data_IF_343484729122
#
_entry.id   IF_343484729122
#
_cell.length_a   1.000
_cell.length_b   1.000
_cell.length_c   1.000
_cell.angle_alpha   90.00
_cell.angle_beta   90.00
_cell.angle_gamma   90.00
#
_symmetry.space_group_name_H-M   'P 1'
#
loop_
_entity.id
_entity.type
_entity.pdbx_description
1 polymer ?
#
# COMPACT_ATOMS: atom_id res chain seq x y z
N UNK A 1 -1.26 -20.67 3.53
CA UNK A 1 0.37 -21.14 4.27
C UNK A 1 0.59 -21.12 5.87
N UNK A 2 1.39 -22.62 5.96
CA UNK A 2 2.11 -22.41 7.14
C UNK A 2 3.10 -22.89 7.30
N UNK A 3 4.16 -21.94 8.55
CA UNK A 3 5.55 -22.07 8.72
C UNK A 3 5.38 -23.06 9.88
N UNK A 4 6.39 -23.44 9.79
CA UNK A 4 6.73 -24.38 11.37
C UNK A 4 7.95 -23.46 11.77
N UNK A 5 8.09 -23.11 12.87
CA UNK A 5 8.83 -23.03 13.49
C UNK A 5 9.13 -23.59 14.57
N UNK A 6 10.86 -23.52 15.24
CA UNK A 6 11.48 -24.19 16.29
C UNK A 6 10.74 -23.58 17.92
N UNK A 7 9.48 -22.90 18.06
CA UNK A 7 8.54 -22.77 18.52
C UNK A 7 7.61 -22.68 18.59
N UNK A 8 6.95 -23.52 17.64
CA UNK A 8 5.46 -24.01 16.90
C UNK A 8 5.09 -23.34 15.67
N UNK A 9 3.97 -23.02 15.41
CA UNK A 9 3.63 -22.53 13.96
C UNK A 9 3.17 -21.34 13.80
N UNK A 10 2.94 -21.15 12.33
CA UNK A 10 2.08 -19.91 12.00
C UNK A 10 1.33 -20.36 10.93
N UNK A 11 0.18 -20.09 11.28
CA UNK A 11 -1.01 -20.36 9.98
C UNK A 11 -1.34 -18.99 9.41
N UNK A 12 -1.10 -18.90 8.26
CA UNK A 12 -1.80 -17.38 7.60
C UNK A 12 -2.17 -18.72 6.37
N UNK A 13 -3.69 -17.61 6.26
CA UNK A 13 -4.60 -17.80 5.29
C UNK A 13 -5.28 -16.23 4.38
N UNK A 14 -5.66 -16.08 3.22
CA UNK A 14 -6.28 -15.31 2.72
C UNK A 14 -7.41 -15.95 1.46
N UNK A 15 -8.16 -15.35 1.34
CA UNK A 15 -9.45 -15.91 0.66
C UNK A 15 -9.81 -14.31 0.11
N UNK A 16 -9.80 -14.43 -0.99
CA UNK A 16 -9.77 -12.42 -2.12
C UNK A 16 -10.95 -12.77 -2.85
N UNK A 17 -11.82 -11.87 -3.34
CA UNK A 17 -12.96 -11.52 -4.11
C UNK A 17 -12.97 -10.45 -4.60
N UNK A 18 -11.93 -10.13 -5.99
CA UNK A 18 -11.64 -9.08 -6.51
C UNK A 18 -12.62 -9.00 -8.13
N UNK A 19 -13.50 -7.69 -7.74
CA UNK A 19 -13.73 -7.16 -9.28
C UNK A 19 -13.32 -5.95 -9.51
N UNK A 20 -12.85 -5.35 -10.66
CA UNK A 20 -12.07 -4.75 -11.43
C UNK A 20 -12.91 -4.22 -12.87
N UNK A 21 -13.25 -2.79 -13.09
CA UNK A 21 -14.11 -2.33 -14.07
C UNK A 21 -13.10 -1.40 -14.74
N UNK A 22 -12.65 -1.42 -15.99
CA UNK A 22 -11.78 -0.52 -16.61
C UNK A 22 -12.77 0.12 -18.03
N UNK A 23 -12.51 1.54 -17.99
CA UNK A 23 -13.48 2.32 -19.18
C UNK A 23 -12.46 3.19 -19.86
N UNK A 24 -12.00 3.00 -20.90
CA UNK A 24 -11.26 4.28 -21.68
C UNK A 24 -12.39 4.79 -22.00
N UNK A 25 -12.35 6.09 -21.55
CA UNK A 25 -13.34 7.30 -21.77
C UNK A 25 -12.90 8.11 -23.45
N UNK A 26 -11.56 8.16 -23.40
CA UNK A 26 -10.79 8.70 -24.81
C UNK A 26 -9.45 8.03 -25.04
N UNK A 27 -8.70 8.37 -25.75
CA UNK A 27 -7.28 7.98 -26.12
C UNK A 27 -6.31 8.12 -25.32
N UNK A 28 -6.73 9.40 -24.07
CA UNK A 28 -5.86 10.10 -22.91
C UNK A 28 -6.15 9.96 -21.53
N UNK A 29 -7.65 9.63 -21.44
CA UNK A 29 -8.34 9.11 -20.24
C UNK A 29 -8.72 8.03 -19.76
N UNK A 30 -8.55 7.37 -18.75
CA UNK A 30 -9.15 5.92 -18.09
C UNK A 30 -9.65 5.97 -16.98
N UNK A 31 -11.20 5.95 -16.85
CA UNK A 31 -11.70 5.19 -15.62
C UNK A 31 -11.84 3.71 -15.28
N UNK A 32 -10.88 4.06 -13.83
CA UNK A 32 -10.64 2.38 -12.96
C UNK A 32 -11.49 2.34 -11.96
N UNK A 33 -12.20 1.07 -11.80
CA UNK A 33 -13.24 0.68 -10.41
C UNK A 33 -12.24 -0.57 -9.79
N UNK A 34 -12.04 -0.33 -8.56
CA UNK A 34 -11.74 -1.93 -8.26
C UNK A 34 -12.55 -1.63 -7.00
N UNK A 35 -13.05 -2.99 -6.51
CA UNK A 35 -13.56 -3.77 -5.29
C UNK A 35 -13.24 -4.55 -5.03
N UNK A 36 -13.09 -4.94 -3.66
CA UNK A 36 -12.24 -6.27 -3.16
C UNK A 36 -12.91 -6.51 -1.79
N UNK A 37 -13.47 -7.78 -1.65
CA UNK A 37 -13.66 -8.68 -0.50
C UNK A 37 -12.72 -9.45 -0.10
N UNK A 38 -11.81 -9.28 0.95
CA UNK A 38 -10.48 -10.24 1.42
C UNK A 38 -11.32 -10.84 2.92
N UNK A 39 -10.70 -11.60 3.30
CA UNK A 39 -10.58 -12.18 4.23
C UNK A 39 -8.86 -13.05 5.01
N UNK A 40 -8.19 -12.19 5.47
CA UNK A 40 -6.90 -12.65 6.18
C UNK A 40 -7.13 -12.85 7.40
N UNK A 41 -6.52 -14.28 7.61
CA UNK A 41 -6.35 -15.24 8.95
C UNK A 41 -4.99 -15.32 8.94
N UNK A 42 -4.53 -14.73 10.40
CA UNK A 42 -3.30 -15.24 10.77
C UNK A 42 -3.38 -15.48 12.65
N UNK A 43 -3.11 -17.10 12.51
CA UNK A 43 -3.34 -17.82 13.79
C UNK A 43 -1.79 -18.28 14.01
N UNK A 44 -1.38 -18.16 15.46
CA UNK A 44 0.42 -18.31 15.93
C UNK A 44 -0.04 -19.39 17.16
N UNK A 45 0.12 -20.70 17.36
CA UNK A 45 0.49 -21.47 18.24
C UNK A 45 0.71 -20.65 19.72
N UNK A 46 1.57 -19.80 19.65
CA UNK A 46 2.73 -19.70 20.92
C UNK A 46 2.49 -17.91 21.45
N UNK A 47 1.88 -17.36 20.28
CA UNK A 47 1.98 -15.90 20.53
C UNK A 47 0.01 -15.52 19.63
N UNK A 48 -0.25 -15.82 20.94
CA UNK A 48 -2.00 -15.33 21.11
C UNK A 48 -2.67 -14.27 20.48
N UNK A 49 -1.42 -13.37 21.17
CA UNK A 49 -1.84 -11.87 20.68
C UNK A 49 -1.51 -11.09 19.71
N UNK A 50 -1.06 -11.66 18.73
CA UNK A 50 -0.78 -11.56 17.31
C UNK A 50 -2.19 -12.09 16.35
N UNK A 51 -2.90 -12.86 16.98
CA UNK A 51 -3.68 -13.48 16.32
C UNK A 51 -4.96 -12.51 15.81
N UNK A 52 -4.93 -12.70 14.67
CA UNK A 52 -6.29 -11.95 14.06
C UNK A 52 -7.11 -12.44 13.00
N UNK A 53 -8.48 -12.37 12.44
CA UNK A 53 -8.84 -12.70 11.51
C UNK A 53 -9.68 -11.21 11.21
N UNK A 54 -8.83 -10.62 10.01
CA UNK A 54 -9.77 -9.79 9.26
C UNK A 54 -10.72 -9.76 7.94
N UNK A 55 -11.55 -9.17 8.37
CA UNK A 55 -12.47 -9.32 7.15
C UNK A 55 -12.25 -7.63 6.56
N UNK A 56 -12.23 -7.78 5.15
CA UNK A 56 -11.77 -6.31 4.74
C UNK A 56 -13.20 -6.26 3.49
N UNK A 57 -12.89 -4.72 3.28
CA UNK A 57 -13.73 -4.31 2.30
C UNK A 57 -13.18 -3.00 1.42
N UNK A 58 -13.07 -3.20 0.30
CA UNK A 58 -12.09 -1.95 -0.51
C UNK A 58 -13.17 -1.86 -1.04
N UNK A 59 -13.21 -0.24 -1.98
CA UNK A 59 -13.18 0.39 -2.82
C UNK A 59 -12.49 1.39 -3.36
N UNK A 60 -12.09 1.08 -4.24
CA UNK A 60 -11.19 2.24 -4.89
C UNK A 60 -11.26 2.72 -6.62
N UNK A 61 -11.99 3.51 -6.70
CA UNK A 61 -12.01 4.75 -7.86
C UNK A 61 -10.79 5.48 -8.38
N UNK A 62 -9.91 5.28 -9.79
CA UNK A 62 -8.85 5.89 -10.38
C UNK A 62 -9.54 6.52 -11.24
N UNK A 63 -9.23 7.74 -11.82
CA UNK A 63 -8.82 8.18 -13.24
C UNK A 63 -7.72 8.46 -13.37
N UNK A 64 -7.15 8.49 -14.58
CA UNK A 64 -5.95 7.94 -15.44
C UNK A 64 -5.62 8.38 -16.14
N UNK A 65 -5.09 10.04 -16.45
CA UNK A 65 -4.53 10.81 -18.03
C UNK A 65 -3.29 10.25 -18.32
N UNK A 66 -3.01 10.02 -19.56
CA UNK A 66 -2.41 9.37 -20.17
C UNK A 66 -1.52 10.39 -21.56
N UNK A 67 -0.52 11.45 -20.84
CA UNK A 67 0.06 12.23 -21.38
C UNK A 67 0.65 11.88 -22.51
N UNK A 68 1.66 10.16 -22.87
CA UNK A 68 1.91 9.77 -23.74
C UNK A 68 1.82 8.09 -23.72
N UNK A 69 2.69 7.33 -24.28
CA UNK A 69 2.39 5.85 -24.01
C UNK A 69 3.38 5.64 -22.68
N UNK A 70 4.57 6.59 -22.46
CA UNK A 70 5.68 6.61 -21.45
C UNK A 70 5.38 7.80 -20.37
N UNK A 71 3.93 8.03 -20.10
CA UNK A 71 3.58 8.86 -18.87
C UNK A 71 2.52 8.91 -18.52
N UNK A 72 1.97 8.91 -17.26
CA UNK A 72 0.71 8.84 -16.52
C UNK A 72 0.30 9.66 -15.04
N UNK A 73 -0.37 10.20 -15.07
CA UNK A 73 -1.15 11.03 -13.94
C UNK A 73 -2.14 9.98 -13.54
N UNK A 74 -2.34 9.98 -12.16
CA UNK A 74 -3.62 9.36 -11.47
C UNK A 74 -3.77 9.64 -10.62
N UNK A 75 -5.77 10.22 -10.28
CA UNK A 75 -6.13 10.37 -9.12
C UNK A 75 -6.79 9.58 -8.52
N UNK A 76 -6.96 9.04 -7.19
CA UNK A 76 -7.74 8.09 -6.89
C UNK A 76 -8.11 8.30 -5.48
N UNK A 77 -9.15 7.46 -4.97
CA UNK A 77 -9.91 7.63 -4.12
C UNK A 77 -9.85 6.14 -3.23
N UNK A 78 -10.12 5.90 -2.30
CA UNK A 78 -9.65 4.28 -1.27
C UNK A 78 -10.35 4.38 -0.23
N UNK A 79 -11.45 3.73 -0.02
CA UNK A 79 -11.95 3.70 0.90
C UNK A 79 -11.48 2.19 1.19
N UNK A 80 -11.86 1.99 3.00
CA UNK A 80 -10.96 0.36 3.33
C UNK A 80 -12.43 0.37 4.62
N UNK A 81 -12.78 -0.84 4.95
CA UNK A 81 -13.50 -0.94 6.03
C UNK A 81 -13.24 -2.02 6.24
N UNK A 82 -12.08 -2.44 7.45
CA UNK A 82 -11.43 -3.72 8.15
C UNK A 82 -12.40 -3.49 9.55
N UNK A 83 -12.43 -5.11 9.62
CA UNK A 83 -13.10 -5.44 10.94
C UNK A 83 -12.24 -6.87 11.64
N UNK A 84 -11.59 -6.86 13.15
CA UNK A 84 -11.19 -7.89 13.07
C UNK A 84 -12.38 -8.92 14.11
N UNK A 85 -12.00 -9.81 13.72
CA UNK A 85 -13.91 -10.65 14.20
C UNK A 85 -13.25 -11.70 15.34
N UNK A 86 -11.69 -11.85 15.49
CA UNK A 86 -12.12 -12.65 16.83
C UNK A 86 -10.91 -11.84 17.78
N UNK A 87 -10.73 -12.10 19.06
CA UNK A 87 -9.82 -11.00 20.28
C UNK A 87 -10.73 -9.94 20.21
N UNK A 88 -9.89 -8.74 20.05
CA UNK A 88 -10.28 -7.59 20.37
C UNK A 88 -11.73 -6.62 20.01
N UNK A 89 -12.06 -7.32 18.36
CA UNK A 89 -13.11 -6.59 18.02
C UNK A 89 -12.67 -5.81 17.06
N UNK A 90 -11.28 -5.17 16.95
CA UNK A 90 -10.88 -3.97 16.48
C UNK A 90 -11.66 -3.66 15.03
N UNK A 91 -12.05 -2.23 14.51
CA UNK A 91 -12.46 -1.94 13.57
C UNK A 91 -11.56 -0.90 12.57
N UNK A 92 -11.54 -0.54 11.34
CA UNK A 92 -11.11 0.55 10.59
C UNK A 92 -11.37 0.83 9.76
N UNK A 93 -12.02 1.97 9.48
CA UNK A 93 -12.78 2.60 8.23
C UNK A 93 -11.47 3.83 8.10
N UNK A 94 -10.88 3.02 6.97
CA UNK A 94 -9.90 4.34 6.36
C UNK A 94 -10.71 4.79 5.18
N UNK A 95 -10.23 6.06 4.82
CA UNK A 95 -10.36 7.31 3.67
C UNK A 95 -8.99 7.04 3.59
N UNK A 96 -8.16 7.38 1.86
CA UNK A 96 -7.15 7.38 1.66
C UNK A 96 -7.67 8.32 -0.30
N UNK A 97 -6.59 9.39 -0.11
CA UNK A 97 -6.80 10.24 -1.26
C UNK A 97 -5.27 10.17 -1.74
N UNK A 98 -5.12 9.88 -2.90
CA UNK A 98 -4.17 9.92 -3.38
C UNK A 98 -3.58 10.50 -4.91
N UNK A 99 -2.90 10.99 -4.97
CA UNK A 99 -2.13 11.36 -6.65
C UNK A 99 -1.12 10.75 -6.90
N UNK A 100 -0.55 9.98 -7.92
CA UNK A 100 0.75 9.73 -8.59
C UNK A 100 0.71 9.79 -9.98
N UNK A 101 2.17 10.32 -9.92
CA UNK A 101 2.74 10.13 -11.76
C UNK A 101 3.66 8.87 -11.82
N UNK A 102 3.86 8.60 -12.96
CA UNK A 102 4.83 7.35 -13.18
C UNK A 102 5.20 7.75 -14.90
N UNK A 103 6.53 7.82 -15.04
CA UNK A 103 6.79 8.12 -16.37
C UNK A 103 8.23 7.05 -16.32
N UNK A 104 7.91 6.08 -17.72
CA UNK A 104 9.25 5.22 -17.87
C UNK A 104 9.65 5.01 -19.53
N UNK A 105 10.74 5.19 -19.68
CA UNK A 105 10.93 4.48 -21.33
C UNK A 105 11.59 3.64 -21.62
N UNK A 106 11.94 3.58 -22.90
CA UNK A 106 12.41 1.78 -23.31
C UNK A 106 14.24 2.22 -23.03
N UNK A 107 14.44 3.16 -22.75
CA UNK A 107 15.94 2.79 -22.03
C UNK A 107 16.04 2.71 -20.88
N UNK A 108 15.41 1.87 -20.07
CA UNK A 108 15.00 1.35 -18.55
C UNK A 108 15.26 3.36 -17.55
N UNK A 109 15.01 3.72 -18.15
CA UNK A 109 14.47 5.25 -17.29
C UNK A 109 13.29 5.18 -16.81
N UNK A 110 13.36 5.44 -15.33
CA UNK A 110 11.58 5.42 -14.68
C UNK A 110 11.76 6.25 -13.41
N UNK A 111 10.47 7.12 -13.66
CA UNK A 111 10.16 8.04 -12.39
C UNK A 111 8.54 7.45 -11.89
N UNK A 112 8.33 7.30 -10.59
CA UNK A 112 7.15 7.02 -10.21
C UNK A 112 7.36 7.93 -8.97
N UNK A 113 5.99 8.79 -8.79
CA UNK A 113 5.81 9.33 -7.08
C UNK A 113 4.61 9.12 -6.86
N UNK A 114 4.53 9.21 -5.61
CA UNK A 114 2.97 9.17 -5.32
C UNK A 114 3.06 10.01 -3.59
N UNK A 115 1.75 10.85 -3.74
CA UNK A 115 1.23 11.28 -2.39
C UNK A 115 0.15 10.84 -1.92
N UNK A 116 0.02 10.34 -0.64
CA UNK A 116 -1.34 10.20 -0.16
C UNK A 116 -1.66 10.82 1.11
N UNK A 117 -3.10 11.06 1.08
CA UNK A 117 -3.64 11.60 2.53
C UNK A 117 -4.18 10.18 3.17
N UNK A 118 -4.20 10.23 4.34
CA UNK A 118 -4.99 9.03 4.70
C UNK A 118 -6.19 9.57 6.16
N UNK A 119 -7.43 9.28 6.08
CA UNK A 119 -7.95 9.83 7.11
C UNK A 119 -8.37 8.22 7.71
N UNK A 120 -8.23 7.81 8.70
CA UNK A 120 -8.33 6.68 9.85
C UNK A 120 -8.99 7.00 10.68
N UNK A 121 -10.40 6.37 11.36
CA UNK A 121 -11.21 6.21 11.98
C UNK A 121 -10.82 4.85 12.77
N UNK A 122 -10.58 4.33 13.79
CA UNK A 122 -10.10 3.42 13.98
C UNK A 122 -10.59 3.03 15.97
N UNK A 123 -11.22 2.01 16.21
CA UNK A 123 -11.93 1.81 17.47
C UNK A 123 -10.72 0.60 17.49
N UNK A 124 -10.68 0.74 18.75
CA UNK A 124 -9.82 -0.60 19.57
C UNK A 124 -8.60 0.19 20.07
N UNK A 125 -7.66 -0.61 20.75
CA UNK A 125 -6.33 0.13 21.58
C UNK A 125 -5.31 -0.27 20.44
N UNK A 126 -5.16 0.85 19.92
CA UNK A 126 -4.12 1.21 18.63
C UNK A 126 -2.26 0.73 19.31
N UNK A 127 -2.10 -0.10 20.23
CA UNK A 127 -1.09 -0.31 21.10
C UNK A 127 -0.47 -1.86 20.57
N UNK A 128 -0.89 -2.26 19.99
CA UNK A 128 -1.14 -3.76 19.73
C UNK A 128 -0.44 -4.52 18.53
N UNK A 129 -0.32 -5.67 18.35
CA UNK A 129 0.37 -6.17 17.24
C UNK A 129 -0.91 -6.18 15.94
N UNK A 130 -2.10 -6.39 16.49
CA UNK A 130 -2.87 -6.59 15.66
C UNK A 130 -3.40 -4.96 14.88
N UNK A 131 -3.86 -4.26 15.83
CA UNK A 131 -3.91 -2.49 15.36
C UNK A 131 -3.05 -2.38 14.30
N UNK A 132 -1.45 -2.76 14.84
CA UNK A 132 -0.40 -2.30 13.54
C UNK A 132 -0.60 -2.82 12.49
N UNK A 133 -1.16 -4.26 12.62
CA UNK A 133 -1.12 -4.83 11.25
C UNK A 133 -2.38 -4.20 10.53
N UNK A 134 -3.45 -4.04 10.93
CA UNK A 134 -4.91 -3.27 10.66
C UNK A 134 -4.29 -2.19 9.74
N UNK A 135 -3.67 -1.24 10.57
CA UNK A 135 -3.46 0.07 10.16
C UNK A 135 -2.13 0.43 9.67
N UNK A 136 -1.82 -1.28 9.06
CA UNK A 136 -0.56 -0.57 7.99
C UNK A 136 0.54 -0.10 8.63
N UNK A 137 1.06 0.43 9.61
CA UNK A 137 1.89 0.78 10.17
C UNK A 137 1.61 2.33 9.70
N UNK A 138 0.17 3.05 9.72
CA UNK A 138 0.22 4.41 10.18
C UNK A 138 -0.49 4.25 11.47
N UNK A 139 -0.85 5.54 11.98
CA UNK A 139 -1.29 5.77 13.73
C UNK A 139 -3.34 6.24 13.15
N UNK A 140 -4.03 6.19 13.98
CA UNK A 140 -5.10 6.24 14.07
C UNK A 140 -5.50 7.97 13.57
N UNK A 141 -6.56 8.88 13.08
CA UNK A 141 -6.30 10.21 12.90
C UNK A 141 -5.57 10.22 11.55
N UNK A 142 -5.40 11.45 11.09
CA UNK A 142 -4.81 12.06 9.53
C UNK A 142 -3.15 11.39 9.73
N UNK A 143 -3.19 11.03 8.54
CA UNK A 143 -1.71 10.53 7.64
C UNK A 143 -1.30 10.91 6.56
N UNK A 144 0.18 11.25 6.46
CA UNK A 144 0.56 11.85 4.87
C UNK A 144 1.71 11.07 4.41
N UNK A 145 1.38 10.63 3.47
CA UNK A 145 3.03 9.32 3.01
C UNK A 145 3.03 10.14 1.48
N UNK A 146 4.27 9.98 1.03
CA UNK A 146 4.92 10.48 0.08
C UNK A 146 5.74 9.40 -0.44
N UNK A 147 6.21 8.80 -1.80
CA UNK A 147 6.89 8.05 -2.57
C UNK A 147 7.96 8.40 -3.52
N UNK A 148 8.95 8.48 -3.90
CA UNK A 148 9.69 9.17 -5.05
C UNK A 148 10.87 7.58 -5.30
N UNK A 149 10.52 6.62 -6.70
CA UNK A 149 11.31 5.67 -7.29
C UNK A 149 11.80 6.47 -8.20
N UNK A 150 13.08 6.58 -8.53
CA UNK A 150 13.56 6.67 -9.64
C UNK A 150 14.62 5.92 -10.51
N UNK A 151 14.77 5.26 -11.50
CA UNK A 151 15.39 4.21 -12.01
C UNK A 151 16.18 5.25 -12.98
N UNK A 152 17.67 5.35 -13.44
CA UNK A 152 18.29 5.63 -14.47
C UNK A 152 19.47 4.58 -14.84
N UNK A 153 19.75 4.58 -15.92
CA UNK A 153 20.73 4.27 -17.02
C UNK A 153 21.58 5.30 -17.36
N UNK A 154 22.85 4.74 -16.38
CA UNK A 154 23.91 5.72 -16.76
C UNK A 154 24.51 5.63 -17.90
N UNK A 155 24.97 4.60 -18.24
CA UNK A 155 25.70 3.77 -19.10
C UNK A 155 25.49 2.19 -19.31
N UNK A 156 25.82 2.35 -20.24
CA UNK A 156 25.55 0.57 -20.68
C UNK A 156 25.60 -0.22 -19.52
N UNK A 157 26.77 -0.39 -18.83
CA UNK A 157 27.19 -1.15 -17.63
C UNK A 157 26.85 -0.60 -16.36
N UNK A 158 26.10 0.37 -16.31
CA UNK A 158 25.68 1.18 -14.91
C UNK A 158 24.40 1.79 -14.64
N UNK A 159 23.78 0.98 -14.18
CA UNK A 159 22.12 1.52 -13.52
C UNK A 159 22.20 2.23 -12.10
N UNK A 160 21.72 3.59 -11.65
CA UNK A 160 21.03 3.99 -10.85
C UNK A 160 19.58 3.77 -10.43
N UNK A 161 19.19 3.41 -8.62
CA UNK A 161 18.51 3.66 -8.26
C UNK A 161 18.03 4.55 -7.04
N UNK A 162 17.09 5.21 -7.41
CA UNK A 162 16.57 5.87 -5.65
C UNK A 162 15.30 5.74 -5.59
N UNK A 163 15.33 5.17 -4.26
CA UNK A 163 14.08 5.63 -3.40
C UNK A 163 14.19 6.02 -2.33
N UNK A 164 12.57 6.78 -1.78
CA UNK A 164 12.93 7.80 -1.29
C UNK A 164 11.00 7.27 -0.55
N UNK A 165 11.14 7.43 0.80
CA UNK A 165 9.80 7.45 1.24
C UNK A 165 9.99 8.30 2.34
N UNK A 166 8.82 9.02 2.32
CA UNK A 166 8.29 9.94 4.12
C UNK A 166 7.03 9.37 4.29
N UNK A 167 6.74 9.72 5.61
CA UNK A 167 5.62 9.57 6.53
C UNK A 167 5.47 10.58 7.28
N UNK A 168 4.36 11.10 7.85
CA UNK A 168 4.07 11.99 8.20
C UNK A 168 2.37 11.79 9.35
N UNK A 169 2.32 11.37 10.32
CA UNK A 169 1.36 11.13 11.10
C UNK A 169 1.09 12.50 12.25
N UNK A 170 -0.50 12.59 12.64
CA UNK A 170 -0.81 13.71 13.38
C UNK A 170 -0.06 14.25 14.95
N UNK A 171 0.17 12.60 15.23
CA UNK A 171 0.69 12.57 16.43
C UNK A 171 2.22 12.25 16.88
N UNK A 172 2.51 12.35 15.64
CA UNK A 172 3.86 11.47 15.42
C UNK A 172 4.91 12.43 14.68
N UNK A 173 6.45 12.48 14.71
CA UNK A 173 7.61 13.38 13.82
C UNK A 173 7.35 12.65 12.57
N UNK A 174 8.04 13.70 11.69
CA UNK A 174 7.67 13.23 9.95
C UNK A 174 9.31 12.11 10.57
N UNK A 175 8.87 11.10 9.32
CA UNK A 175 9.65 9.90 9.02
C UNK A 175 10.22 9.94 7.46
N UNK A 176 11.20 10.05 7.25
CA UNK A 176 11.81 10.28 5.85
C UNK A 176 13.26 8.66 5.73
N UNK A 177 12.92 8.21 4.81
CA UNK A 177 13.47 6.81 4.58
C UNK A 177 14.04 7.15 3.33
N UNK A 178 15.53 6.73 2.45
CA UNK A 178 16.34 6.91 1.58
C UNK A 178 16.81 5.85 1.22
N UNK A 179 16.90 5.26 0.10
CA UNK A 179 18.34 4.65 -0.83
C UNK A 179 18.52 4.60 -1.75
N UNK A 180 19.90 4.99 -2.18
CA UNK A 180 20.13 5.05 -3.39
C UNK A 180 21.23 3.38 -3.71
N UNK A 181 21.53 3.27 -4.73
CA UNK A 181 21.51 2.04 -5.17
C UNK A 181 22.56 2.10 -6.56
N UNK A 182 23.71 2.16 -6.55
CA UNK A 182 24.44 1.91 -8.09
C UNK A 182 24.71 0.43 -8.23
N UNK A 183 24.30 -0.14 -9.32
CA UNK A 183 24.31 -1.71 -9.85
C UNK A 183 25.34 -1.70 -11.17
N UNK A 184 26.39 -2.06 -11.19
CA UNK A 184 27.31 -2.25 -11.99
C UNK A 184 27.13 -4.15 -13.26
N UNK A 185 27.73 -3.67 -14.32
CA UNK A 185 27.48 -4.89 -14.77
C UNK A 185 29.11 -5.30 -15.33
N UNK A 186 29.56 -6.27 -14.99
CA UNK A 186 30.93 -6.59 -15.95
C UNK A 186 30.88 -7.44 -16.72
#
# INVERSE_FOLDING_TARGET
SRNILSVGFIENSLDSHQFNFNHKIEESWLLSVQTAFDKTESISENFASKNYNFDETLFNPKISYLFNDNSRFDIFYQHTKKENTIGGFESLKQQKYGVSFAFSNKDKNAINGEVNYFSNAFDGNANTPVSFQMLEGLQPGKNFTWSLLAQKKLTTFLDLNLNYFGRKSETSRTIHTGTIQLKAYF
#
